data_IF_689162265337
#
_entry.id   IF_689162265337
#
_cell.length_a   1.000
_cell.length_b   1.000
_cell.length_c   1.000
_cell.angle_alpha   90.00
_cell.angle_beta   90.00
_cell.angle_gamma   90.00
#
_symmetry.space_group_name_H-M   'P 1'
#
loop_
_entity.id
_entity.type
_entity.pdbx_description
1 polymer ?
#
# COMPACT_ATOMS: atom_id res chain seq x y z
N UNK A 1 -10.62 5.70 -1.06
CA UNK A 1 -9.46 6.03 -1.12
C UNK A 1 -8.60 7.76 -0.74
N UNK A 2 -9.58 8.69 -1.04
CA UNK A 2 -9.46 9.91 0.26
C UNK A 2 -10.08 9.94 1.26
N UNK A 3 -10.67 9.06 2.23
CA UNK A 3 -10.75 8.76 3.24
C UNK A 3 -9.65 8.16 3.86
N UNK A 4 -8.82 8.13 3.12
CA UNK A 4 -7.62 7.06 3.55
C UNK A 4 -6.50 8.20 3.70
N UNK A 5 -6.47 9.22 2.95
CA UNK A 5 -5.09 10.41 2.55
C UNK A 5 -5.38 11.62 3.77
N UNK A 6 -6.51 11.69 3.82
CA UNK A 6 -6.95 12.53 5.76
C UNK A 6 -8.26 12.51 6.53
N UNK A 7 -7.97 13.23 7.25
CA UNK A 7 -8.63 13.53 8.41
C UNK A 7 -10.30 13.50 8.42
N UNK A 8 -10.39 13.97 7.18
CA UNK A 8 -11.87 15.06 6.83
C UNK A 8 -13.17 13.88 7.52
N UNK A 9 -12.98 13.08 7.77
CA UNK A 9 -14.13 11.97 7.88
C UNK A 9 -14.74 11.99 9.32
N UNK A 10 -15.81 12.74 9.02
CA UNK A 10 -17.12 13.38 10.31
C UNK A 10 -17.52 12.17 11.10
N UNK A 11 -17.23 11.00 10.73
CA UNK A 11 -17.94 9.73 11.94
C UNK A 11 -16.77 8.77 12.47
N UNK A 12 -16.50 9.27 13.39
CA UNK A 12 -15.79 8.98 14.73
C UNK A 12 -15.66 7.16 14.19
N UNK A 13 -16.42 6.28 14.27
CA UNK A 13 -16.28 4.46 13.88
C UNK A 13 -15.87 4.49 13.01
N UNK A 14 -16.31 5.11 11.89
CA UNK A 14 -14.98 5.12 10.68
C UNK A 14 -13.84 5.35 10.36
N UNK A 15 -14.00 6.83 10.97
CA UNK A 15 -12.48 7.23 11.30
C UNK A 15 -11.59 6.25 11.93
N UNK A 16 -11.48 5.83 12.97
CA UNK A 16 -11.06 4.89 13.78
C UNK A 16 -11.02 3.52 13.02
N UNK A 17 -11.91 2.90 12.51
CA UNK A 17 -12.10 1.57 11.59
C UNK A 17 -10.12 1.83 10.05
N UNK A 18 -10.68 3.31 10.20
CA UNK A 18 -9.74 3.79 8.56
C UNK A 18 -8.53 3.70 9.51
N UNK A 19 -7.87 4.29 10.36
CA UNK A 19 -7.03 4.18 11.26
C UNK A 19 -6.03 2.50 11.81
N UNK A 20 -8.03 1.80 11.95
CA UNK A 20 -7.36 0.41 12.46
C UNK A 20 -6.79 -0.26 10.91
N UNK A 21 -7.16 0.17 10.11
CA UNK A 21 -6.77 -0.85 8.61
C UNK A 21 -4.98 -0.09 8.46
N UNK A 22 -4.78 0.71 8.54
CA UNK A 22 -3.40 1.29 8.30
C UNK A 22 -2.60 1.15 9.87
N UNK A 23 -2.85 0.52 10.68
CA UNK A 23 -1.84 0.43 12.02
C UNK A 23 -1.48 -1.56 11.80
N UNK A 24 0.23 -1.35 11.78
CA UNK A 24 1.11 -2.13 11.34
C UNK A 24 0.74 -2.97 12.27
N UNK A 25 0.63 -4.75 12.53
CA UNK A 25 0.98 -5.50 13.09
C UNK A 25 2.37 -6.08 12.83
N UNK A 26 2.63 -6.57 11.82
CA UNK A 26 4.47 -7.38 11.43
C UNK A 26 4.81 -6.82 10.54
N UNK A 27 6.09 -6.72 10.64
CA UNK A 27 7.24 -6.77 9.76
C UNK A 27 7.12 -8.13 8.86
N UNK A 28 7.50 -7.92 7.72
CA UNK A 28 7.89 -8.86 6.49
C UNK A 28 8.82 -8.19 5.87
N UNK A 29 10.08 -8.31 5.98
CA UNK A 29 11.36 -7.89 5.53
C UNK A 29 11.25 -6.18 5.43
N UNK A 30 10.77 -5.45 4.55
CA UNK A 30 10.93 -4.03 4.38
C UNK A 30 9.03 -3.58 4.58
N UNK A 31 8.51 -4.51 4.13
CA UNK A 31 6.55 -4.33 4.25
C UNK A 31 6.29 -4.38 5.82
N UNK A 32 5.39 -3.99 6.15
CA UNK A 32 4.97 -3.53 7.25
C UNK A 32 3.10 -4.25 6.89
N UNK A 33 2.89 -5.17 7.70
CA UNK A 33 1.52 -5.63 7.49
C UNK A 33 0.35 -5.03 8.34
N UNK A 34 -0.33 -4.33 7.61
CA UNK A 34 -2.23 -3.94 8.41
C UNK A 34 -2.82 -4.65 8.11
N UNK A 35 -4.37 -4.57 8.17
CA UNK A 35 -5.67 -5.23 8.06
C UNK A 35 -6.09 -5.08 6.43
N UNK A 36 -5.83 -5.47 5.72
CA UNK A 36 -5.87 -5.41 4.29
C UNK A 36 -4.85 -4.78 3.60
N UNK A 37 -3.91 -3.46 3.83
CA UNK A 37 -3.41 -3.13 3.77
C UNK A 37 -2.11 -3.54 3.80
N UNK A 38 -0.91 -3.44 2.82
CA UNK A 38 0.59 -3.54 3.04
C UNK A 38 1.20 -2.08 2.75
N UNK A 39 2.64 -1.70 3.70
CA UNK A 39 2.77 -1.03 3.77
C UNK A 39 4.34 -0.52 3.83
N UNK A 40 5.02 0.52 3.38
CA UNK A 40 6.16 0.92 3.41
C UNK A 40 7.04 2.28 3.54
N UNK A 41 8.49 2.37 4.59
CA UNK A 41 8.17 3.66 4.63
C UNK A 41 8.46 4.66 3.40
N UNK A 42 8.23 5.99 2.99
CA UNK A 42 8.11 6.65 2.07
C UNK A 42 9.20 7.58 2.26
N UNK A 43 9.81 7.78 0.90
CA UNK A 43 9.91 7.57 -0.66
C UNK A 43 10.45 5.85 -0.36
N UNK A 44 9.86 4.80 -1.28
CA UNK A 44 10.11 3.74 -1.17
C UNK A 44 10.82 3.13 -2.57
N UNK A 45 11.76 2.62 -2.65
CA UNK A 45 12.52 2.29 -3.89
C UNK A 45 11.43 1.30 -4.77
N UNK A 46 11.02 1.39 -5.57
CA UNK A 46 10.69 0.18 -6.91
C UNK A 46 11.14 -1.06 -6.51
N UNK A 47 12.73 -1.32 -6.69
CA UNK A 47 12.64 -2.97 -5.89
C UNK A 47 12.36 -3.13 -4.77
N UNK A 48 12.14 -2.85 -3.84
CA UNK A 48 11.36 -2.91 -2.54
C UNK A 48 9.36 -3.12 -2.64
N UNK A 49 9.16 -2.42 -3.32
CA UNK A 49 7.90 -2.64 -3.65
C UNK A 49 7.40 -3.89 -4.69
N UNK A 50 8.39 -3.89 -5.45
CA UNK A 50 8.32 -5.27 -6.67
C UNK A 50 8.43 -6.62 -6.03
N UNK A 51 9.57 -6.40 -4.61
CA UNK A 51 9.62 -7.57 -3.88
C UNK A 51 8.93 -7.91 -2.92
N UNK A 52 8.09 -7.03 -2.78
CA UNK A 52 7.11 -6.90 -1.55
C UNK A 52 5.89 -7.20 -2.52
N UNK A 53 5.89 -7.52 -3.60
CA UNK A 53 4.25 -7.83 -4.13
C UNK A 53 4.91 -8.85 -5.49
N UNK A 54 5.78 -9.77 -4.91
CA UNK A 54 5.97 -10.88 -5.76
C UNK A 54 6.01 -12.02 -5.37
N UNK A 55 5.67 -12.62 -6.88
CA UNK A 55 5.17 -14.15 -6.57
C UNK A 55 5.46 -14.67 -5.02
N UNK A 56 7.07 -14.94 -4.66
CA UNK A 56 7.24 -15.46 -3.78
C UNK A 56 6.71 -15.11 -2.31
N UNK A 57 6.58 -13.79 -2.66
CA UNK A 57 6.25 -12.44 -1.34
C UNK A 57 4.65 -13.51 -0.99
N UNK A 58 3.78 -14.27 -2.36
CA UNK A 58 2.68 -13.85 -2.13
C UNK A 58 1.83 -16.09 -2.14
N UNK A 59 3.04 -15.90 -2.52
CA UNK A 59 3.00 -18.10 -2.63
C UNK A 59 3.65 -18.74 -1.49
N UNK A 60 4.68 -18.13 -1.22
CA UNK A 60 5.50 -18.65 -0.38
C UNK A 60 5.19 -18.54 1.41
N UNK A 61 5.71 -19.38 1.92
CA UNK A 61 5.84 -18.95 3.46
C UNK A 61 7.28 -18.02 4.05
N UNK A 62 6.55 -16.70 4.16
CA UNK A 62 7.89 -15.72 4.76
C UNK A 62 7.83 -15.66 6.30
N UNK A 63 8.77 -15.54 7.00
CA UNK A 63 9.13 -15.39 8.16
C UNK A 63 8.27 -13.69 8.72
N UNK A 64 7.37 -13.85 9.57
CA UNK A 64 6.97 -12.31 10.00
C UNK A 64 7.13 -11.60 11.35
N UNK A 65 7.88 -10.94 11.80
CA UNK A 65 7.74 -10.32 12.77
C UNK A 65 6.91 -9.42 13.85
N UNK A 66 6.31 -9.78 14.83
CA UNK A 66 5.29 -9.51 15.36
C UNK A 66 5.67 -8.06 16.21
N UNK A 67 5.20 -6.79 15.27
CA UNK A 67 5.58 -5.23 16.39
C UNK A 67 4.77 -5.13 17.79
N UNK A 68 4.93 -5.04 18.72
CA UNK A 68 4.72 -5.00 20.16
C UNK A 68 5.71 -3.47 20.28
N UNK A 69 4.54 -2.35 20.77
CA UNK A 69 3.75 -2.48 20.26
C UNK A 69 3.06 -2.69 18.67
N UNK A 70 1.78 -2.43 18.38
CA UNK A 70 1.44 -2.36 17.25
C UNK A 70 2.23 -0.88 16.49
N UNK A 71 2.39 -1.07 14.99
CA UNK A 71 2.93 0.62 14.33
C UNK A 71 1.75 1.03 14.17
N UNK A 72 2.11 2.49 14.84
CA UNK A 72 0.74 3.36 14.68
C UNK A 72 0.57 3.94 12.99
N UNK A 73 -0.55 4.04 12.61
CA UNK A 73 -0.84 4.59 11.34
C UNK A 73 0.29 5.90 10.88
N UNK A 74 1.21 5.71 9.65
CA UNK A 74 2.22 6.38 9.33
C UNK A 74 1.51 7.42 7.95
N UNK A 75 1.84 8.83 8.46
CA UNK A 75 1.56 9.47 7.24
C UNK A 75 2.87 9.85 6.55
N UNK A 76 4.05 9.50 6.71
CA UNK A 76 5.19 9.49 5.34
C UNK A 76 5.02 7.40 4.97
N UNK A 77 4.24 7.46 4.81
CA UNK A 77 4.11 5.37 4.31
C UNK A 77 3.43 5.36 2.38
N UNK A 78 3.84 4.62 1.92
CA UNK A 78 2.87 3.93 0.89
C UNK A 78 2.12 2.79 1.52
N UNK A 79 0.85 3.18 1.16
CA UNK A 79 0.48 1.85 1.74
C UNK A 79 -0.29 1.30 -0.01
N UNK A 80 -0.31 0.15 -0.10
CA UNK A 80 -0.69 -0.29 -1.13
C UNK A 80 -1.51 -1.99 -1.18
N UNK A 81 -2.16 -2.05 -2.03
CA UNK A 81 -2.86 -3.52 -2.84
C UNK A 81 -2.93 -4.22 -3.93
N UNK A 82 -2.54 -5.14 -4.55
CA UNK A 82 -3.19 -5.54 -5.77
C UNK A 82 -4.14 -6.27 -5.66
N UNK A 83 -4.95 -6.30 -6.16
CA UNK A 83 -6.11 -7.61 -6.64
C UNK A 83 -6.15 -8.39 -7.97
N UNK A 84 -6.38 -9.44 -7.97
CA UNK A 84 -6.62 -9.86 -9.35
C UNK A 84 -7.61 -10.75 -9.62
N UNK A 85 -8.60 -11.29 -10.25
CA UNK A 85 -9.23 -12.34 -11.20
C UNK A 85 -9.07 -12.94 -12.40
N UNK A 86 -9.67 -13.79 -12.56
CA UNK A 86 -9.20 -13.97 -14.22
C UNK A 86 -9.03 -13.24 -15.62
N UNK A 87 -9.96 -12.23 -15.41
CA UNK A 87 -10.55 -11.12 -16.27
C UNK A 87 -9.73 -9.37 -16.04
N UNK A 88 -9.63 -9.76 -14.36
CA UNK A 88 -8.97 -8.31 -14.25
C UNK A 88 -7.90 -8.15 -13.02
N UNK A 89 -7.57 -6.81 -13.51
CA UNK A 89 -6.05 -6.57 -12.52
C UNK A 89 -6.60 -5.42 -11.79
N UNK A 90 -6.31 -5.42 -10.73
CA UNK A 90 -6.50 -3.95 -9.77
C UNK A 90 -5.11 -3.67 -9.18
N UNK A 91 -4.87 -2.78 -9.15
CA UNK A 91 -3.95 -1.84 -8.01
C UNK A 91 -4.04 -0.68 -7.37
N UNK A 92 -4.28 -0.54 -6.48
CA UNK A 92 -4.27 0.88 -5.29
C UNK A 92 -3.07 1.22 -4.66
N UNK A 93 -2.41 2.10 -4.72
CA UNK A 93 -1.43 3.29 -3.43
C UNK A 93 -1.73 4.23 -2.93
N UNK A 94 -1.57 4.64 -1.78
CA UNK A 94 -1.71 5.94 -1.48
C UNK A 94 -0.29 6.42 -0.31
N UNK A 95 -0.49 8.12 -0.33
CA UNK A 95 0.51 8.71 0.37
C UNK A 95 0.27 9.46 1.08
N UNK A 96 -0.52 9.58 2.43
CA UNK A 96 -1.08 10.53 3.34
C UNK A 96 -0.32 11.40 3.70
N UNK A 97 1.28 11.55 3.29
CA UNK A 97 1.85 13.05 3.48
C UNK A 97 2.10 14.00 2.56
N UNK A 98 1.51 13.18 1.15
CA UNK A 98 1.80 13.83 -0.04
C UNK A 98 0.44 14.09 -0.72
N UNK A 99 -0.75 13.67 0.28
CA UNK A 99 -2.12 13.84 -0.27
C UNK A 99 -2.24 13.29 -1.54
N UNK A 100 -1.65 12.15 -2.08
CA UNK A 100 -1.66 11.31 -3.11
C UNK A 100 -2.40 9.96 -3.17
N UNK A 101 -2.74 9.67 -4.16
CA UNK A 101 -3.49 8.12 -4.66
C UNK A 101 -3.48 7.87 -5.89
N UNK A 102 -3.45 6.55 -6.03
CA UNK A 102 -3.25 5.84 -7.51
C UNK A 102 -4.31 4.78 -7.57
N UNK A 103 -5.39 4.50 -8.41
CA UNK A 103 -6.30 3.79 -8.47
C UNK A 103 -6.40 2.99 -9.74
N UNK A 104 -5.42 1.61 -10.27
CA UNK A 104 -5.29 1.28 -11.19
C UNK A 104 -6.51 -0.19 -11.38
N UNK A 105 -7.11 0.28 -12.96
CA UNK A 105 -8.11 -1.08 -12.74
C UNK A 105 -8.20 -1.25 -14.54
N UNK A 106 -7.88 -2.77 -14.92
CA UNK A 106 -7.42 -3.48 -16.22
C UNK A 106 -8.29 -4.20 -16.19
N UNK A 107 -9.01 -4.45 -17.24
CA UNK A 107 -9.62 -5.70 -17.89
C UNK A 107 -9.12 -6.89 -18.77
N UNK A 108 -7.70 -7.10 -17.66
CA UNK A 108 -6.89 -8.03 -18.55
C UNK A 108 -5.92 -8.38 -16.70
N UNK A 109 -5.43 -9.71 -16.78
CA UNK A 109 -4.79 -9.76 -15.77
C UNK A 109 -3.66 -9.73 -16.15
N UNK A 110 -3.00 -8.59 -16.05
CA UNK A 110 -1.57 -8.82 -16.21
C UNK A 110 -0.29 -8.46 -14.86
N UNK A 111 0.48 -8.99 -15.26
CA UNK A 111 1.65 -9.03 -14.10
C UNK A 111 1.24 -7.90 -12.91
N UNK A 112 1.80 -8.09 -11.46
CA UNK A 112 1.76 -6.97 -10.51
C UNK A 112 2.68 -6.25 -10.64
N UNK A 113 4.06 -6.56 -11.02
CA UNK A 113 5.28 -5.80 -11.52
C UNK A 113 4.93 -4.45 -12.51
N UNK A 114 4.15 -5.28 -13.67
CA UNK A 114 3.64 -3.90 -14.44
C UNK A 114 3.04 -3.04 -13.82
N UNK A 115 1.80 -3.34 -12.58
CA UNK A 115 1.01 -2.18 -12.33
C UNK A 115 2.17 -0.98 -11.57
N UNK A 116 2.81 -1.72 -10.41
CA UNK A 116 3.60 -1.29 -10.10
C UNK A 116 4.81 -0.29 -10.19
N UNK A 117 4.92 -0.73 -11.31
CA UNK A 117 6.33 0.27 -12.01
C UNK A 117 5.26 1.18 -12.34
N UNK A 118 4.09 1.36 -13.27
CA UNK A 118 3.70 2.19 -14.18
C UNK A 118 3.12 3.22 -12.77
N UNK A 119 2.77 2.48 -11.09
CA UNK A 119 2.31 3.23 -10.33
C UNK A 119 3.32 4.29 -9.77
N UNK A 120 4.30 3.57 -9.58
CA UNK A 120 5.90 4.58 -9.13
C UNK A 120 6.43 5.04 -9.49
N UNK A 121 6.29 5.00 -10.92
CA UNK A 121 6.62 6.50 -11.93
C UNK A 121 5.74 7.42 -11.75
N UNK A 122 4.39 7.27 -11.98
CA UNK A 122 3.45 8.04 -11.87
C UNK A 122 3.71 8.84 -10.47
N UNK A 123 3.79 8.34 -9.26
CA UNK A 123 3.50 9.03 -8.35
C UNK A 123 4.83 10.04 -7.80
N UNK A 124 6.02 8.76 -8.11
CA UNK A 124 7.82 9.36 -8.38
C UNK A 124 7.44 11.09 -9.10
N UNK A 125 6.67 11.06 -10.43
CA UNK A 125 6.52 12.34 -10.94
C UNK A 125 5.66 13.31 -10.40
N UNK A 126 4.63 12.84 -9.80
CA UNK A 126 4.17 13.67 -9.22
C UNK A 126 4.50 14.58 -7.88
N UNK A 127 5.63 13.77 -7.16
CA UNK A 127 5.76 14.35 -6.15
C UNK A 127 6.89 14.64 -6.44
N UNK A 128 7.45 14.75 -7.21
CA UNK A 128 9.01 15.54 -7.34
C UNK A 128 8.74 16.78 -8.30
N UNK A 129 7.85 17.21 -8.21
CA UNK A 129 7.05 18.33 -9.05
C UNK A 129 6.86 19.45 -8.10
N UNK A 130 6.59 19.20 -6.78
CA UNK A 130 5.98 19.60 -5.63
C UNK A 130 6.87 20.21 -4.50
#
# INVERSE_FOLDING_TARGET
>A
MEAHLNDTVQDETLRQALAASRTGYFSIGKMTQGLGWESYAYPVALEQLLKGNSLEMILEPNPANRLTPPLAPRQEALYNKTGSTNGFGGYVAFVPSEQIGIVMLANHNYPNGARIEAAHQLLSALTETL
#
